data_IF_950267851446
#
_entry.id   IF_950267851446
#
_cell.length_a   1.000
_cell.length_b   1.000
_cell.length_c   1.000
_cell.angle_alpha   90.00
_cell.angle_beta   90.00
_cell.angle_gamma   90.00
#
_symmetry.space_group_name_H-M   'P 1'
#
loop_
_entity.id
_entity.type
_entity.pdbx_description
1 polymer ?
#
# COMPACT_ATOMS: atom_id res chain seq x y z
N UNK A 1 -36.29 -34.62 11.23
CA UNK A 1 -35.77 -33.27 11.41
C UNK A 1 -35.86 -32.47 10.66
N UNK A 2 -36.53 -31.32 10.14
CA UNK A 2 -36.46 -30.72 9.04
C UNK A 2 -35.97 -29.15 9.49
N UNK A 3 -34.57 -29.04 8.42
CA UNK A 3 -34.14 -27.80 8.39
C UNK A 3 -34.66 -26.56 8.01
N UNK A 4 -35.05 -25.67 8.76
CA UNK A 4 -35.85 -24.73 8.62
C UNK A 4 -34.76 -23.58 7.97
N UNK A 5 -35.01 -23.64 6.07
CA UNK A 5 -34.44 -22.85 5.61
C UNK A 5 -34.98 -21.06 5.94
N UNK A 6 -34.43 -20.45 6.59
CA UNK A 6 -34.31 -18.86 7.12
C UNK A 6 -35.12 -18.37 5.68
N UNK A 7 -36.28 -17.90 5.44
CA UNK A 7 -36.68 -17.05 4.27
C UNK A 7 -36.27 -15.69 3.99
N UNK A 8 -35.54 -14.99 2.88
CA UNK A 8 -34.87 -13.64 2.87
C UNK A 8 -35.67 -12.41 3.38
N UNK A 9 -37.06 -12.73 3.79
CA UNK A 9 -37.99 -12.01 4.50
C UNK A 9 -37.25 -11.80 5.79
N UNK A 10 -36.46 -12.33 6.67
CA UNK A 10 -36.39 -12.29 7.88
C UNK A 10 -35.46 -11.37 8.20
N UNK A 11 -34.65 -11.25 7.09
CA UNK A 11 -33.18 -10.35 7.53
C UNK A 11 -34.09 -9.01 7.09
N UNK A 12 -34.74 -8.37 7.05
CA UNK A 12 -35.27 -6.87 7.46
C UNK A 12 -35.83 -6.30 8.75
N UNK A 13 -36.09 -7.14 9.24
CA UNK A 13 -36.08 -6.94 10.59
C UNK A 13 -34.67 -6.74 11.71
N UNK A 14 -33.40 -7.18 11.01
CA UNK A 14 -32.19 -6.58 11.84
C UNK A 14 -32.22 -5.75 12.24
N UNK A 15 -32.21 -5.44 13.24
CA UNK A 15 -31.55 -3.88 13.75
C UNK A 15 -30.54 -3.54 13.07
N UNK A 16 -30.69 -2.72 12.53
CA UNK A 16 -29.34 -1.77 11.20
C UNK A 16 -28.05 -1.44 12.31
N UNK A 17 -28.16 -1.61 13.35
CA UNK A 17 -26.56 -1.79 14.39
C UNK A 17 -25.73 -3.10 14.49
N UNK A 18 -26.23 -4.15 13.86
CA UNK A 18 -25.76 -5.44 13.88
C UNK A 18 -25.21 -5.82 11.94
N UNK A 19 -25.29 -5.30 11.25
CA UNK A 19 -24.34 -5.18 10.48
C UNK A 19 -23.01 -4.85 10.81
N UNK A 20 -22.31 -6.02 10.77
CA UNK A 20 -21.08 -5.82 11.42
C UNK A 20 -20.39 -5.61 9.73
N UNK A 21 -19.98 -4.35 10.03
CA UNK A 21 -19.31 -4.05 8.62
C UNK A 21 -17.92 -4.48 8.77
N UNK A 22 -17.57 -5.23 7.76
CA UNK A 22 -16.40 -5.42 7.51
C UNK A 22 -15.27 -4.89 6.95
N UNK A 23 -14.69 -5.02 8.77
CA UNK A 23 -13.60 -4.40 8.63
C UNK A 23 -12.46 -4.32 7.32
N UNK A 24 -12.55 -3.75 6.14
CA UNK A 24 -11.79 -4.33 4.84
C UNK A 24 -10.77 -3.39 5.43
N UNK A 25 -9.56 -4.49 5.46
CA UNK A 25 -8.75 -4.49 6.16
C UNK A 25 -7.84 -3.77 4.61
N UNK A 26 -7.43 -2.70 4.73
CA UNK A 26 -7.12 -1.98 3.72
C UNK A 26 -5.56 -1.90 3.33
N UNK A 27 -5.26 -2.62 2.12
CA UNK A 27 -3.70 -2.08 2.02
C UNK A 27 -2.90 -0.98 2.43
N UNK A 28 -1.57 -0.88 3.25
CA UNK A 28 -1.72 0.12 3.50
C UNK A 28 -1.19 1.13 2.56
N UNK A 29 -0.65 0.56 1.45
CA UNK A 29 -0.23 0.92 -0.04
C UNK A 29 -1.11 0.67 -1.19
N UNK A 30 -1.02 1.41 -2.30
CA UNK A 30 -1.94 0.98 -3.07
C UNK A 30 -0.99 0.99 -4.51
N UNK A 31 -1.45 -0.01 -5.39
CA UNK A 31 -0.68 -0.13 -6.33
C UNK A 31 -0.45 1.29 -7.16
N UNK A 32 1.06 1.01 -7.67
CA UNK A 32 1.53 2.52 -8.55
C UNK A 32 1.95 3.65 -7.44
N UNK A 33 1.70 3.00 -6.29
CA UNK A 33 2.46 4.28 -4.92
C UNK A 33 3.46 4.40 -4.64
N UNK A 34 4.35 5.23 -4.76
CA UNK A 34 6.13 5.44 -4.69
C UNK A 34 6.16 5.22 -3.33
N UNK A 35 6.67 4.68 -2.68
CA UNK A 35 7.13 3.63 -1.38
C UNK A 35 9.19 3.71 -1.79
N UNK A 36 9.21 4.35 0.11
CA UNK A 36 10.34 4.05 0.41
C UNK A 36 11.34 2.73 0.66
N UNK A 37 12.06 2.24 0.64
CA UNK A 37 12.63 0.68 0.61
C UNK A 37 14.04 1.08 1.00
N UNK A 38 14.59 1.18 2.46
CA UNK A 38 15.99 1.25 2.33
C UNK A 38 16.17 2.83 1.94
N UNK A 39 17.29 3.02 0.78
CA UNK A 39 17.52 4.39 0.48
C UNK A 39 16.84 4.44 -0.76
N UNK A 40 16.70 3.69 -1.68
CA UNK A 40 15.47 3.71 -2.92
C UNK A 40 14.15 4.04 -2.76
N UNK A 41 13.74 4.77 -3.51
CA UNK A 41 12.51 4.95 -4.19
C UNK A 41 12.48 3.76 -5.27
N UNK A 42 10.93 3.10 -5.18
CA UNK A 42 10.21 2.04 -5.41
C UNK A 42 8.65 2.28 -5.55
N UNK A 43 8.64 1.66 -6.83
CA UNK A 43 6.89 1.42 -7.01
C UNK A 43 6.20 0.38 -7.14
N UNK A 44 5.18 0.28 -6.21
CA UNK A 44 4.56 -0.91 -6.11
C UNK A 44 3.50 -1.54 -7.08
N UNK A 45 3.97 -2.68 -7.04
CA UNK A 45 3.37 -3.33 -8.45
C UNK A 45 2.75 -4.55 -7.76
N UNK A 46 2.60 -5.06 -7.07
CA UNK A 46 1.58 -6.09 -6.56
C UNK A 46 1.14 -6.30 -5.00
N UNK A 47 0.48 -6.61 -4.59
CA UNK A 47 -0.41 -6.53 -3.29
C UNK A 47 -0.49 -7.89 -2.60
N UNK A 48 -0.20 -8.57 -1.50
CA UNK A 48 -0.36 -9.91 -1.57
C UNK A 48 -0.70 -9.68 0.26
N UNK A 49 -1.83 -10.45 0.92
CA UNK A 49 -1.97 -10.21 1.97
C UNK A 49 -1.22 -11.52 2.79
N UNK A 50 -0.60 -11.71 3.49
CA UNK A 50 0.09 -12.60 4.12
C UNK A 50 -1.23 -13.03 5.14
N UNK A 51 -1.28 -14.65 5.93
CA UNK A 51 -2.04 -15.22 7.24
C UNK A 51 -1.78 -13.49 7.90
N UNK A 52 -3.30 -13.52 8.56
CA UNK A 52 -3.38 -12.89 9.61
C UNK A 52 -3.47 -11.07 9.34
N UNK A 53 -2.45 -10.71 10.15
CA UNK A 53 -2.43 -9.05 9.49
C UNK A 53 -1.15 -8.26 8.68
N UNK A 54 0.02 -9.22 8.35
CA UNK A 54 0.83 -9.07 7.52
C UNK A 54 0.43 -8.91 5.54
N UNK A 55 1.76 -7.64 5.75
CA UNK A 55 0.88 -7.37 4.25
C UNK A 55 2.64 -7.37 3.10
N UNK A 56 2.01 -8.08 2.23
CA UNK A 56 3.62 -7.70 1.30
C UNK A 56 3.65 -7.59 -0.09
N UNK A 57 4.34 -6.93 -0.42
CA UNK A 57 4.30 -6.04 -1.89
C UNK A 57 5.56 -6.56 -2.43
N UNK A 58 4.91 -6.42 -4.05
CA UNK A 58 6.10 -6.33 -5.24
C UNK A 58 6.18 -4.85 -5.52
N UNK A 59 7.70 -4.37 -5.10
CA UNK A 59 7.96 -3.17 -5.30
C UNK A 59 9.39 -3.14 -6.89
N UNK A 60 9.16 -2.43 -7.45
CA UNK A 60 10.01 -2.02 -8.62
C UNK A 60 11.19 -0.64 -8.07
N UNK A 61 12.06 -1.08 -7.81
CA UNK A 61 13.16 0.36 -7.52
C UNK A 61 13.19 1.13 -8.51
N UNK A 62 12.99 2.17 -8.45
CA UNK A 62 13.03 3.07 -9.51
C UNK A 62 14.54 4.16 -9.32
N UNK A 63 15.45 4.23 -8.35
CA UNK A 63 16.23 5.17 -7.49
C UNK A 63 17.39 4.39 -7.95
N UNK A 64 18.02 4.62 -9.17
CA UNK A 64 19.58 4.09 -9.83
C UNK A 64 19.80 4.25 -10.76
N UNK A 65 20.82 4.67 -11.35
CA UNK A 65 21.54 4.93 -12.08
C UNK A 65 22.12 3.79 -12.79
N UNK A 66 22.33 2.64 -12.43
CA UNK A 66 23.10 1.60 -12.82
C UNK A 66 21.79 0.24 -13.55
N UNK A 67 21.29 0.80 -14.69
CA UNK A 67 21.36 -0.76 -15.88
C UNK A 67 19.79 -1.24 -15.39
N UNK A 68 19.38 -1.34 -14.29
CA UNK A 68 18.36 -2.53 -13.94
C UNK A 68 17.56 -1.84 -12.88
N UNK A 69 15.56 -2.05 -13.44
CA UNK A 69 14.98 -2.06 -12.21
C UNK A 69 14.21 -2.87 -11.58
N UNK A 70 15.44 -3.37 -10.24
CA UNK A 70 15.08 -4.75 -9.96
C UNK A 70 13.70 -4.55 -9.21
N UNK A 71 13.24 -5.93 -9.06
CA UNK A 71 11.82 -6.15 -8.79
C UNK A 71 12.25 -6.75 -7.58
N UNK A 72 11.43 -6.42 -6.19
CA UNK A 72 11.19 -7.08 -4.68
C UNK A 72 10.30 -7.48 -4.49
N UNK A 73 10.49 -8.25 -3.74
CA UNK A 73 9.16 -8.78 -2.65
C UNK A 73 9.59 -8.58 -1.30
N UNK A 74 8.47 -7.73 -0.81
CA UNK A 74 8.83 -7.33 0.75
C UNK A 74 7.72 -7.08 1.33
N UNK A 75 7.90 -7.07 2.63
CA UNK A 75 6.81 -7.03 3.91
C UNK A 75 6.59 -5.53 4.15
N UNK A 76 5.46 -4.93 3.91
CA UNK A 76 4.88 -3.79 4.13
C UNK A 76 5.71 -3.01 5.73
N UNK A 77 6.34 -3.89 6.80
CA UNK A 77 6.37 -3.09 7.60
C UNK A 77 7.69 -1.99 7.74
N UNK A 78 8.59 -3.10 5.94
CA UNK A 78 9.86 -2.34 6.03
C UNK A 78 9.64 -1.17 5.09
N UNK A 79 8.52 -1.09 4.71
CA UNK A 79 8.18 0.11 3.32
C UNK A 79 7.53 1.41 4.00
N UNK A 80 7.67 2.79 3.89
CA UNK A 80 7.49 3.90 4.25
C UNK A 80 7.10 4.46 2.53
N UNK A 81 6.01 5.31 2.86
CA UNK A 81 5.33 6.40 1.85
C UNK A 81 6.49 7.22 1.81
N UNK A 82 6.56 7.45 0.27
CA UNK A 82 7.51 8.58 -0.47
C UNK A 82 6.80 9.58 -0.74
N UNK A 83 7.19 10.75 0.07
CA UNK A 83 7.08 12.24 -0.36
C UNK A 83 7.96 12.66 -1.37
N UNK A 84 7.13 13.56 -2.22
CA UNK A 84 8.47 14.24 -2.96
C UNK A 84 8.56 15.42 -2.40
N UNK A 85 7.44 16.27 -1.79
CA UNK A 85 7.42 17.67 -1.47
C UNK A 85 8.54 17.55 -0.28
N UNK A 86 9.51 17.25 0.06
CA UNK A 86 10.45 17.61 1.27
C UNK A 86 11.87 17.50 0.81
N UNK A 87 12.21 17.98 -0.68
CA UNK A 87 13.99 17.74 -0.90
C UNK A 87 13.74 19.29 -1.02
N UNK A 88 14.63 20.12 -0.34
CA UNK A 88 14.86 21.46 -0.68
C UNK A 88 15.83 21.59 -1.68
N UNK A 89 15.04 22.01 -3.11
CA UNK A 89 16.02 21.97 -4.25
C UNK A 89 17.04 22.79 -3.88
N UNK A 90 18.25 22.48 -3.76
CA UNK A 90 19.25 23.52 -3.72
C UNK A 90 19.81 24.22 -4.85
N UNK A 91 18.55 25.13 -4.92
CA UNK A 91 19.09 26.33 -5.45
C UNK A 91 20.62 26.15 -5.99
N UNK A 92 21.00 25.82 -6.93
CA UNK A 92 22.49 25.62 -7.86
C UNK A 92 22.76 27.65 -7.89
N UNK A 93 22.45 28.25 -7.30
CA UNK A 93 23.05 29.61 -7.18
C UNK A 93 24.53 29.84 -7.89
N UNK A 94 24.62 29.29 -8.96
CA UNK A 94 25.80 29.98 -9.47
C UNK A 94 25.55 31.17 -10.07
N UNK A 95 26.38 32.07 -9.05
CA UNK A 95 26.84 33.90 -9.73
C UNK A 95 28.32 33.89 -9.74
N UNK A 96 28.94 33.53 -10.79
CA UNK A 96 29.95 34.13 -10.99
C UNK A 96 30.49 35.58 -10.84
N UNK A 97 31.35 35.74 -10.21
CA UNK A 97 31.61 37.48 -10.94
C UNK A 97 33.35 37.41 -9.62
N UNK A 98 34.19 36.94 -11.10
CA UNK A 98 35.41 38.12 -11.49
C UNK A 98 36.13 38.76 -10.38
#
# INVERSE_FOLDING_TARGET
MQHAQIKDFERVLLPRGLVARPTVKRFKFRKGALVRFHDNVCVVHLRFRDGGSGQSFTVEIISGTDGGRPIRHVRGEFLTRYNPVSQPVASTAGSAAT
#
